data_IF_908280005277
#
_entry.id   IF_908280005277
#
_cell.length_a   1.000
_cell.length_b   1.000
_cell.length_c   1.000
_cell.angle_alpha   90.00
_cell.angle_beta   90.00
_cell.angle_gamma   90.00
#
_symmetry.space_group_name_H-M   'P 1'
#
loop_
_entity.id
_entity.type
_entity.pdbx_description
1 polymer ?
#
# COMPACT_ATOMS: atom_id res chain seq x y z
N UNK A 1 -44.25 -5.08 -22.54
CA UNK A 1 -43.60 -4.07 -22.48
C UNK A 1 -42.44 -3.61 -23.10
N UNK A 2 -42.40 -2.28 -23.80
CA UNK A 2 -41.20 -2.47 -24.82
C UNK A 2 -40.04 -1.77 -23.89
N UNK A 3 -39.33 -2.91 -23.15
CA UNK A 3 -38.09 -2.62 -22.01
C UNK A 3 -36.78 -1.97 -23.08
N UNK A 4 -36.58 -2.50 -24.20
CA UNK A 4 -35.83 -2.24 -24.88
C UNK A 4 -35.59 -0.72 -25.56
N UNK A 5 -36.60 -0.12 -25.52
CA UNK A 5 -36.92 1.33 -25.91
C UNK A 5 -36.60 2.58 -24.12
N UNK A 6 -36.43 2.25 -23.40
CA UNK A 6 -36.23 2.64 -22.20
C UNK A 6 -34.95 2.18 -21.79
N UNK A 7 -34.16 0.73 -21.62
CA UNK A 7 -32.68 0.55 -22.11
C UNK A 7 -31.71 2.01 -22.72
N UNK A 8 -32.70 1.99 -24.13
CA UNK A 8 -31.89 2.94 -25.18
C UNK A 8 -31.87 4.61 -24.47
N UNK A 9 -32.71 5.10 -23.88
CA UNK A 9 -33.02 6.33 -23.72
C UNK A 9 -31.69 6.13 -22.37
N UNK A 10 -31.58 5.16 -21.07
CA UNK A 10 -31.33 5.07 -20.48
C UNK A 10 -29.51 5.16 -21.05
N UNK A 11 -29.45 4.22 -21.87
CA UNK A 11 -28.04 3.98 -22.62
C UNK A 11 -27.15 5.17 -22.83
N UNK A 12 -27.84 6.26 -23.58
CA UNK A 12 -27.62 7.84 -24.13
C UNK A 12 -26.92 8.27 -23.01
N UNK A 13 -27.94 8.48 -21.81
CA UNK A 13 -27.01 9.29 -20.61
C UNK A 13 -26.03 8.89 -19.95
N UNK A 14 -25.88 7.29 -19.90
CA UNK A 14 -25.09 6.39 -18.83
C UNK A 14 -23.58 6.95 -19.51
N UNK A 15 -23.21 7.05 -21.11
CA UNK A 15 -21.89 7.06 -21.73
C UNK A 15 -21.39 8.03 -21.36
N UNK A 16 -21.52 9.12 -21.10
CA UNK A 16 -20.68 10.30 -20.57
C UNK A 16 -20.20 9.73 -19.14
N UNK A 17 -21.58 9.31 -17.90
CA UNK A 17 -20.62 8.58 -16.70
C UNK A 17 -19.79 7.50 -16.91
N UNK A 18 -19.75 6.43 -17.86
CA UNK A 18 -18.64 5.44 -18.21
C UNK A 18 -17.60 5.74 -18.28
N UNK A 19 -17.14 7.39 -19.52
CA UNK A 19 -16.09 7.60 -19.92
C UNK A 19 -15.62 8.46 -18.30
N UNK A 20 -16.31 8.90 -17.75
CA UNK A 20 -15.76 9.50 -16.19
C UNK A 20 -15.30 8.68 -15.71
N UNK A 21 -16.02 7.85 -15.48
CA UNK A 21 -15.62 6.79 -14.62
C UNK A 21 -14.18 5.79 -15.33
N UNK A 22 -14.02 5.76 -16.34
CA UNK A 22 -12.81 5.07 -16.39
C UNK A 22 -11.58 6.52 -16.54
N UNK A 23 -11.82 7.63 -16.70
CA UNK A 23 -10.67 8.26 -16.72
C UNK A 23 -10.52 8.59 -14.72
N UNK A 24 -11.47 8.12 -14.00
CA UNK A 24 -11.15 8.54 -12.89
C UNK A 24 -10.43 6.94 -11.79
N UNK A 25 -11.08 6.23 -12.93
CA UNK A 25 -10.36 4.58 -12.18
C UNK A 25 -9.03 4.67 -12.85
N UNK A 26 -8.60 5.36 -14.15
CA UNK A 26 -7.10 5.39 -14.46
C UNK A 26 -6.25 6.21 -13.68
N UNK A 27 -6.79 7.55 -13.07
CA UNK A 27 -6.21 8.70 -12.18
C UNK A 27 -5.78 8.09 -10.94
N UNK A 28 -6.66 6.92 -10.58
CA UNK A 28 -6.47 6.12 -9.17
C UNK A 28 -5.42 5.22 -9.43
N UNK A 29 -5.48 4.60 -10.52
CA UNK A 29 -4.45 3.29 -10.89
C UNK A 29 -3.31 3.78 -10.63
N UNK A 30 -2.81 4.90 -11.62
CA UNK A 30 -1.27 5.43 -11.64
C UNK A 30 -1.00 6.55 -10.42
N UNK A 31 -1.80 7.16 -9.53
CA UNK A 31 -1.36 7.14 -8.20
C UNK A 31 -1.19 6.48 -7.40
N UNK A 32 -2.18 5.43 -7.60
CA UNK A 32 -1.99 3.45 -6.88
C UNK A 32 -0.96 3.29 -7.14
N UNK A 33 0.11 3.20 -8.01
CA UNK A 33 1.17 2.67 -8.83
C UNK A 33 2.46 3.78 -8.08
N UNK A 34 2.42 5.01 -8.05
CA UNK A 34 3.23 6.01 -7.95
C UNK A 34 3.66 5.64 -6.13
N UNK A 35 2.34 5.73 -5.49
CA UNK A 35 2.32 5.55 -3.99
C UNK A 35 3.16 3.98 -3.77
N UNK A 36 2.80 2.88 -4.42
CA UNK A 36 3.69 1.85 -4.15
C UNK A 36 5.16 1.77 -4.89
N UNK A 37 5.32 3.01 -5.23
CA UNK A 37 6.71 2.60 -6.13
C UNK A 37 7.52 3.29 -4.88
N UNK A 38 6.97 4.35 -4.39
CA UNK A 38 7.52 5.40 -3.20
C UNK A 38 7.49 4.94 -2.10
N UNK A 39 6.65 3.65 -1.54
CA UNK A 39 6.48 2.88 -0.68
C UNK A 39 7.68 2.04 -0.31
N UNK A 40 7.78 1.48 -1.57
CA UNK A 40 9.91 0.78 -1.60
C UNK A 40 10.76 1.47 -1.84
N UNK A 41 11.14 2.64 -2.37
CA UNK A 41 12.02 3.46 -2.20
C UNK A 41 12.24 3.99 -0.74
N UNK A 42 11.50 4.50 0.33
CA UNK A 42 12.01 5.03 1.78
C UNK A 42 12.35 4.32 2.62
N UNK A 43 13.41 3.71 2.83
CA UNK A 43 13.66 2.51 3.71
C UNK A 43 13.44 3.05 5.08
N UNK A 44 12.80 4.27 5.46
CA UNK A 44 12.78 4.69 6.89
C UNK A 44 11.31 4.21 7.19
N UNK A 45 10.14 3.29 6.72
CA UNK A 45 9.14 3.05 7.22
C UNK A 45 8.94 1.73 7.73
N UNK A 46 8.49 1.60 9.02
CA UNK A 46 8.30 0.48 9.30
C UNK A 46 8.03 -0.60 8.37
N UNK A 47 8.86 -2.33 8.50
CA UNK A 47 8.13 -3.18 7.44
C UNK A 47 7.08 -3.63 7.61
N UNK A 48 5.77 -3.73 8.65
CA UNK A 48 5.25 -4.15 8.92
C UNK A 48 3.89 -3.05 8.28
N UNK A 49 4.41 -1.76 8.58
CA UNK A 49 3.38 -0.45 7.75
C UNK A 49 3.62 -0.64 6.01
N UNK A 50 4.67 -1.00 5.93
CA UNK A 50 4.66 -0.96 4.37
C UNK A 50 3.78 -2.28 4.02
N UNK A 51 3.99 -3.21 4.54
CA UNK A 51 2.79 -4.52 4.20
C UNK A 51 1.64 -4.52 3.98
N UNK A 52 1.19 -3.79 5.23
CA UNK A 52 0.01 -3.09 5.39
C UNK A 52 -0.89 -2.48 4.46
N UNK A 53 0.17 -1.18 3.63
CA UNK A 53 -0.04 -0.31 2.81
C UNK A 53 -0.03 -0.89 1.48
N UNK A 54 0.97 -1.82 1.38
CA UNK A 54 1.09 -2.74 -0.08
C UNK A 54 0.06 -3.39 0.03
N UNK A 55 -0.49 -4.24 1.10
CA UNK A 55 -1.81 -4.98 0.78
C UNK A 55 -3.16 -4.13 0.15
N UNK A 56 -3.57 -2.97 0.62
CA UNK A 56 -4.31 -1.76 0.50
C UNK A 56 -4.02 -1.34 -1.03
N UNK A 57 -3.20 -0.97 -1.50
CA UNK A 57 -2.73 -0.41 -2.48
C UNK A 57 -3.26 -1.67 -3.51
N UNK A 58 -2.65 -2.65 -3.57
CA UNK A 58 -3.13 -3.75 -4.11
C UNK A 58 -4.39 -4.05 -4.17
N UNK A 59 -5.24 -4.31 -3.18
CA UNK A 59 -6.60 -4.08 -3.07
C UNK A 59 -7.62 -3.34 -3.96
N UNK A 60 -6.97 -1.58 -3.85
CA UNK A 60 -7.15 -0.91 -4.04
C UNK A 60 -6.77 -0.66 -6.06
N UNK A 61 -6.24 -0.94 -6.25
CA UNK A 61 -5.14 -1.49 -7.77
C UNK A 61 -5.93 -2.56 -8.42
N UNK A 62 -6.47 -3.71 -7.47
CA UNK A 62 -7.64 -5.03 -8.29
C UNK A 62 -8.81 -4.41 -8.44
N UNK A 63 -9.58 -3.44 -7.94
CA UNK A 63 -10.86 -3.09 -7.55
C UNK A 63 -10.90 -2.61 -8.84
N UNK A 64 -10.06 -0.78 -8.99
CA UNK A 64 -10.12 -0.24 -10.12
C UNK A 64 -9.48 -0.82 -11.07
N UNK A 65 -9.01 -1.97 -11.47
CA UNK A 65 -8.71 -2.43 -12.66
C UNK A 65 -9.64 -3.21 -13.33
N UNK A 66 -10.53 -4.03 -12.69
CA UNK A 66 -11.94 -4.41 -12.76
C UNK A 66 -13.16 -3.64 -12.82
N UNK A 67 -13.19 -2.62 -12.62
CA UNK A 67 -14.39 -1.84 -12.91
C UNK A 67 -13.89 -1.17 -13.96
N UNK A 68 -12.40 -0.94 -14.52
CA UNK A 68 -12.30 -0.49 -15.28
C UNK A 68 -12.30 -1.03 -16.90
N UNK A 69 -12.12 -2.14 -16.55
CA UNK A 69 -12.34 -3.12 -17.46
C UNK A 69 -13.96 -3.48 -17.75
N UNK A 70 -14.52 -3.58 -16.86
CA UNK A 70 -16.10 -3.47 -17.13
C UNK A 70 -16.63 -2.22 -17.39
N UNK A 71 -15.97 -1.21 -17.63
CA UNK A 71 -16.82 -0.22 -18.07
C UNK A 71 -15.82 0.16 -19.91
N UNK A 72 -15.24 -0.02 -19.35
CA UNK A 72 -14.22 -0.38 -20.91
C UNK A 72 -15.35 -1.06 -22.00
N UNK A 73 -15.29 -2.69 -21.26
CA UNK A 73 -16.10 -3.33 -22.14
C UNK A 73 -18.15 -2.91 -22.64
N UNK A 74 -18.19 -1.91 -21.74
CA UNK A 74 -19.64 -1.51 -22.03
C UNK A 74 -19.69 -0.29 -23.08
N UNK A 75 -18.42 0.82 -22.89
CA UNK A 75 -18.15 1.33 -23.89
C UNK A 75 -18.05 0.65 -24.98
N UNK A 76 -17.16 -0.75 -25.90
CA UNK A 76 -17.03 -1.19 -26.59
C UNK A 76 -18.45 -1.51 -27.49
N UNK A 77 -19.07 -2.22 -26.36
CA UNK A 77 -20.46 -2.09 -26.82
C UNK A 77 -21.17 -1.75 -27.68
N UNK A 78 -21.13 -0.29 -26.92
CA UNK A 78 -21.71 1.19 -26.88
C UNK A 78 -21.67 1.55 -28.21
N UNK A 79 -20.51 1.37 -28.65
CA UNK A 79 -19.34 1.48 -30.06
C UNK A 79 -19.60 1.27 -31.39
N UNK A 80 -19.30 -0.37 -31.13
CA UNK A 80 -19.23 -1.44 -31.96
C UNK A 80 -20.91 -2.23 -32.48
N UNK A 81 -21.69 -2.28 -31.64
CA UNK A 81 -22.84 -2.63 -31.70
C UNK A 81 -24.03 -2.28 -31.46
N UNK A 82 -24.32 -1.25 -31.73
CA UNK A 82 -25.30 -0.18 -31.39
C UNK A 82 -26.33 -0.72 -32.08
N UNK A 83 -26.55 -2.37 -32.90
CA UNK A 83 -27.57 -2.75 -33.75
C UNK A 83 -29.15 -3.35 -32.84
N UNK A 84 -28.75 -4.00 -31.94
CA UNK A 84 -29.60 -4.27 -30.86
C UNK A 84 -29.65 -3.70 -29.47
N UNK A 85 -30.31 -2.83 -29.15
CA UNK A 85 -30.68 -2.36 -27.93
C UNK A 85 -30.64 -3.33 -26.55
N UNK A 86 -30.84 -4.14 -26.92
CA UNK A 86 -31.33 -5.40 -25.71
C UNK A 86 -29.79 -5.86 -25.60
N UNK A 87 -28.82 -6.08 -26.03
CA UNK A 87 -27.41 -6.69 -25.85
C UNK A 87 -27.09 -5.58 -24.15
N UNK A 88 -27.55 -4.55 -24.10
CA UNK A 88 -26.93 -4.02 -22.75
C UNK A 88 -27.67 -4.78 -21.51
N UNK A 89 -28.65 -5.70 -21.85
CA UNK A 89 -28.86 -6.24 -20.91
C UNK A 89 -27.50 -7.03 -20.53
N UNK A 90 -26.59 -6.73 -19.80
CA UNK A 90 -26.06 -7.32 -19.14
C UNK A 90 -26.40 -8.87 -18.65
N UNK A 91 -25.94 -9.95 -18.84
CA UNK A 91 -26.08 -11.27 -18.11
C UNK A 91 -25.96 -11.36 -16.61
N UNK A 92 -27.27 -11.28 -15.79
CA UNK A 92 -27.32 -11.47 -14.18
C UNK A 92 -25.52 -12.51 -13.68
N UNK A 93 -25.23 -13.27 -14.85
CA UNK A 93 -23.99 -14.07 -14.08
C UNK A 93 -22.94 -13.08 -13.92
N UNK A 94 -22.77 -12.98 -15.10
CA UNK A 94 -21.62 -11.58 -15.45
C UNK A 94 -21.40 -11.09 -13.94
N UNK A 95 -22.58 -10.10 -14.27
CA UNK A 95 -22.83 -8.84 -12.99
C UNK A 95 -22.71 -9.30 -11.53
N UNK A 96 -23.28 -10.65 -11.05
CA UNK A 96 -23.21 -10.91 -9.95
C UNK A 96 -21.38 -11.69 -9.91
N UNK A 97 -21.07 -12.27 -10.82
CA UNK A 97 -19.50 -12.48 -10.81
C UNK A 97 -18.53 -11.68 -10.47
N UNK A 98 -18.75 -10.01 -11.32
CA UNK A 98 -18.37 -8.90 -10.90
C UNK A 98 -18.34 -8.46 -9.35
N UNK A 99 -19.19 -8.49 -9.18
CA UNK A 99 -19.93 -7.92 -7.80
C UNK A 99 -18.95 -9.05 -6.59
N UNK A 100 -19.25 -10.04 -6.76
CA UNK A 100 -18.49 -11.56 -5.88
C UNK A 100 -17.12 -10.95 -5.85
N UNK A 101 -16.65 -10.62 -6.83
CA UNK A 101 -15.04 -10.73 -6.91
C UNK A 101 -14.18 -9.46 -6.62
N UNK A 102 -15.13 -8.02 -6.64
CA UNK A 102 -14.75 -6.90 -6.14
C UNK A 102 -15.13 -6.22 -4.98
N UNK A 103 -16.42 -6.84 -4.23
CA UNK A 103 -16.93 -6.92 -2.98
C UNK A 103 -15.68 -7.20 -2.15
N UNK A 104 -14.92 -8.43 -1.96
CA UNK A 104 -14.05 -8.41 -1.05
C UNK A 104 -13.07 -7.29 -0.21
N UNK A 105 -12.56 -6.89 -1.95
CA UNK A 105 -11.44 -5.62 -1.65
C UNK A 105 -12.29 -4.19 -1.11
N UNK A 106 -13.07 -3.87 -0.99
CA UNK A 106 -14.22 -2.63 -0.49
C UNK A 106 -14.05 -3.41 1.00
N UNK A 107 -14.48 -4.72 1.29
CA UNK A 107 -14.41 -4.93 3.04
C UNK A 107 -13.07 -5.07 3.60
N UNK A 108 -11.95 -5.04 2.94
CA UNK A 108 -10.87 -5.48 3.17
C UNK A 108 -10.10 -3.86 3.96
N UNK A 109 -10.80 -2.59 3.23
CA UNK A 109 -10.04 -1.69 3.40
C UNK A 109 -10.07 -0.85 4.92
N UNK A 110 -11.59 -0.90 5.41
CA UNK A 110 -12.04 -0.79 6.58
C UNK A 110 -11.11 -1.68 8.06
N UNK A 111 -11.38 -2.67 7.38
CA UNK A 111 -10.48 -3.42 8.05
C UNK A 111 -9.25 -3.31 8.37
N UNK A 112 -8.42 -2.86 7.30
CA UNK A 112 -7.23 -2.74 7.13
C UNK A 112 -6.77 -1.18 8.24
N UNK A 113 -7.96 -0.10 7.89
CA UNK A 113 -7.40 0.88 8.49
C UNK A 113 -7.47 0.75 10.30
N UNK A 114 -8.47 -0.09 10.42
CA UNK A 114 -8.50 -0.26 12.07
C UNK A 114 -7.09 -1.26 12.43
N UNK A 115 -6.65 -2.26 11.58
CA UNK A 115 -5.79 -2.80 11.95
C UNK A 115 -4.09 -1.94 11.88
N UNK A 116 -4.06 -0.94 11.12
CA UNK A 116 -3.46 -0.36 11.24
C UNK A 116 -3.25 0.91 12.82
N UNK A 117 -4.39 1.43 13.03
CA UNK A 117 -4.86 2.24 14.31
C UNK A 117 -4.47 1.06 15.25
N UNK A 118 -4.72 0.29 15.40
CA UNK A 118 -4.47 -0.96 16.52
C UNK A 118 -2.90 -1.00 16.43
N UNK A 119 -2.12 -1.14 15.76
CA UNK A 119 -0.77 -1.26 15.28
C UNK A 119 -0.16 0.13 15.92
N UNK A 120 -0.53 1.29 15.18
CA UNK A 120 0.05 3.01 16.25
C UNK A 120 -0.15 2.59 17.42
N UNK A 121 -1.58 2.54 18.06
CA UNK A 121 -2.02 2.24 19.41
C UNK A 121 -0.87 1.22 20.12
N UNK A 122 -0.99 0.17 19.72
CA UNK A 122 0.66 -0.69 20.48
C UNK A 122 1.64 0.11 20.35
N UNK A 123 1.84 0.50 19.53
CA UNK A 123 3.66 1.24 18.87
C UNK A 123 3.55 2.03 20.31
N UNK A 124 2.59 3.34 20.32
CA UNK A 124 2.27 4.00 21.64
C UNK A 124 2.59 4.01 22.67
N UNK A 125 1.70 2.70 23.31
CA UNK A 125 1.86 2.27 24.46
C UNK A 125 2.96 1.58 25.10
N UNK A 126 3.59 0.80 24.16
CA UNK A 126 4.58 0.21 24.30
C UNK A 126 6.19 0.38 23.73
N UNK A 127 6.32 1.39 23.31
CA UNK A 127 7.53 2.18 22.73
C UNK A 127 9.11 1.52 23.11
N UNK A 128 9.04 1.48 24.33
CA UNK A 128 10.11 0.47 25.11
C UNK A 128 10.74 -0.78 24.50
N UNK A 129 9.43 -1.41 24.54
CA UNK A 129 9.24 -2.94 24.30
C UNK A 129 9.19 -3.56 22.65
N UNK A 130 8.30 -2.75 21.83
CA UNK A 130 7.78 -2.76 20.80
C UNK A 130 9.09 -2.89 19.69
N UNK A 131 10.17 -2.73 20.00
CA UNK A 131 11.29 -2.91 18.93
C UNK A 131 12.25 -4.04 19.58
N UNK A 132 11.81 -4.93 20.83
CA UNK A 132 12.78 -6.00 21.07
C UNK A 132 11.43 -6.85 20.70
N UNK A 133 10.14 -7.03 20.54
CA UNK A 133 9.07 -7.96 20.50
C UNK A 133 8.81 -8.32 18.80
N UNK A 134 9.15 -7.97 17.83
CA UNK A 134 9.41 -7.78 16.62
C UNK A 134 8.17 -8.93 16.18
N UNK A 135 6.81 -8.41 15.84
CA UNK A 135 5.71 -8.85 15.45
C UNK A 135 5.59 -10.25 14.48
N UNK A 136 5.91 -11.01 15.23
CA UNK A 136 5.47 -12.71 14.65
C UNK A 136 3.40 -12.66 15.05
N UNK A 137 3.08 -12.21 16.42
CA UNK A 137 1.60 -12.56 16.34
C UNK A 137 0.92 -11.57 15.47
N UNK A 138 1.00 -10.39 15.27
CA UNK A 138 0.55 -9.08 14.61
C UNK A 138 0.50 -9.35 12.48
N UNK A 139 1.15 -9.91 12.58
CA UNK A 139 1.65 -10.59 11.53
C UNK A 139 0.74 -11.59 10.94
N UNK A 140 0.61 -12.30 11.75
CA UNK A 140 -0.04 -13.88 11.94
C UNK A 140 -1.56 -13.52 11.78
N UNK A 141 -2.05 -12.10 13.17
CA UNK A 141 -3.07 -11.84 13.32
C UNK A 141 -3.87 -11.21 12.03
N UNK A 142 -3.11 -9.90 11.14
CA UNK A 142 -3.30 -10.02 9.69
C UNK A 142 -3.32 -10.61 8.77
N UNK A 143 -2.43 -11.45 8.87
CA UNK A 143 -2.90 -12.97 7.64
C UNK A 143 -3.63 -13.94 7.82
N UNK A 144 -4.30 -13.76 9.36
CA UNK A 144 -5.55 -14.65 9.59
C UNK A 144 -6.69 -13.81 9.07
N UNK A 145 -6.65 -12.12 9.58
CA UNK A 145 -7.95 -11.74 9.10
C UNK A 145 -7.88 -11.46 7.82
N UNK A 146 -7.13 -11.44 7.00
CA UNK A 146 -7.22 -11.47 5.73
C UNK A 146 -7.50 -12.28 5.46
N UNK A 147 -7.04 -13.72 5.58
CA UNK A 147 -7.21 -15.28 4.94
C UNK A 147 -8.88 -15.74 4.77
N UNK A 148 -9.39 -14.68 5.90
CA UNK A 148 -11.04 -15.00 6.13
C UNK A 148 -11.85 -14.35 4.75
N UNK A 149 -11.09 -13.35 4.42
CA UNK A 149 -11.93 -12.54 3.10
C UNK A 149 -11.15 -13.06 1.82
N UNK A 150 -9.99 -13.40 2.11
CA UNK A 150 -8.94 -13.47 0.73
C UNK A 150 -8.88 -14.37 0.11
N UNK A 151 -9.54 -16.06 0.81
CA UNK A 151 -9.94 -17.16 -0.02
C UNK A 151 -10.32 -17.54 -1.46
N UNK A 152 -11.07 -16.31 -2.05
CA UNK A 152 -11.53 -16.18 -3.08
C UNK A 152 -11.00 -15.46 -4.34
N UNK A 153 -10.21 -14.54 -3.63
CA UNK A 153 -9.17 -13.87 -4.40
C UNK A 153 -7.95 -13.98 -4.41
N UNK A 154 -7.06 -14.21 -4.05
CA UNK A 154 -5.69 -14.13 -4.16
C UNK A 154 -4.74 -14.85 -3.20
N UNK A 155 -4.80 -16.89 -3.47
CA UNK A 155 -4.07 -18.00 -3.12
C UNK A 155 -2.51 -17.05 -3.22
N UNK A 156 -2.29 -16.32 -4.56
CA UNK A 156 -1.02 -16.99 -4.62
C UNK A 156 0.01 -15.24 -3.98
N UNK A 157 -0.58 -14.32 -3.82
CA UNK A 157 0.47 -12.94 -3.31
C UNK A 157 1.07 -13.67 -1.63
N UNK A 158 -0.05 -14.56 -1.11
CA UNK A 158 0.40 -15.14 0.37
C UNK A 158 1.31 -15.49 0.92
N UNK A 159 1.87 -16.66 -0.33
CA UNK A 159 2.73 -17.32 -0.37
C UNK A 159 3.92 -16.59 -0.32
N UNK A 160 4.32 -15.60 -0.91
CA UNK A 160 5.46 -14.77 -1.12
C UNK A 160 6.04 -13.65 -0.15
N UNK A 161 4.80 -13.60 1.14
CA UNK A 161 4.98 -12.81 2.09
C UNK A 161 5.65 -12.61 3.27
N UNK A 162 5.52 -14.20 3.68
CA UNK A 162 6.14 -14.99 4.82
C UNK A 162 7.82 -15.11 4.38
N UNK A 163 7.59 -15.73 3.05
CA UNK A 163 9.40 -15.47 2.66
C UNK A 163 10.10 -14.50 1.91
N UNK A 164 9.33 -13.09 1.62
CA UNK A 164 9.96 -11.96 1.95
C UNK A 164 10.46 -11.69 2.95
N UNK A 165 9.81 -11.92 4.11
CA UNK A 165 9.83 -11.45 5.52
C UNK A 165 10.98 -12.11 6.18
N UNK A 166 11.26 -13.99 5.87
CA UNK A 166 12.19 -14.76 6.20
C UNK A 166 13.42 -13.93 5.66
N UNK A 167 13.56 -13.46 4.47
CA UNK A 167 14.46 -13.45 3.88
C UNK A 167 15.31 -11.65 3.89
N UNK A 168 14.75 -11.03 4.47
CA UNK A 168 15.30 -9.82 4.76
C UNK A 168 15.38 -9.80 6.63
N UNK A 169 14.50 -10.67 7.44
CA UNK A 169 15.15 -10.71 8.59
C UNK A 169 16.75 -11.61 9.00
N UNK A 170 17.47 -10.09 9.38
CA UNK A 170 19.23 -10.29 9.49
C UNK A 170 19.03 -11.54 10.64
N UNK A 171 18.69 -11.55 12.01
CA UNK A 171 18.55 -12.47 12.84
C UNK A 171 18.10 -13.83 12.18
N UNK A 172 17.63 -13.81 11.08
CA UNK A 172 17.90 -15.65 10.64
C UNK A 172 18.51 -15.83 9.53
N UNK A 173 19.60 -15.05 9.17
CA UNK A 173 20.75 -15.41 8.56
C UNK A 173 21.42 -16.39 8.95
N UNK A 174 21.50 -17.79 8.33
CA UNK A 174 22.32 -18.54 9.51
C UNK A 174 23.79 -17.65 9.75
N UNK A 175 24.61 -17.58 10.36
CA UNK A 175 25.55 -17.65 10.67
C UNK A 175 26.93 -18.67 9.72
N UNK A 176 26.75 -18.67 8.34
CA UNK A 176 27.92 -19.24 7.47
C UNK A 176 28.61 -18.52 7.51
N UNK A 177 29.50 -19.62 7.96
CA UNK A 177 31.05 -19.02 8.30
C UNK A 177 31.44 -17.31 8.26
N UNK A 178 31.26 -17.01 9.66
CA UNK A 178 31.83 -15.74 9.68
C UNK A 178 33.83 -15.93 10.77
N UNK A 179 34.37 -16.71 9.75
CA UNK A 179 35.94 -17.00 9.97
C UNK A 179 35.66 -15.73 11.22
N UNK A 180 36.66 -16.14 12.25
CA UNK A 180 36.80 -15.27 13.36
C UNK A 180 38.26 -14.29 13.03
N UNK A 181 37.79 -13.50 12.43
CA UNK A 181 38.48 -12.11 12.14
C UNK A 181 38.96 -11.84 13.85
N UNK A 182 40.00 -12.07 14.51
CA UNK A 182 40.72 -11.12 15.16
C UNK A 182 40.94 -10.11 14.93
N UNK A 183 39.30 -9.25 15.18
CA UNK A 183 39.41 -7.65 15.66
C UNK A 183 40.37 -7.48 16.71
N UNK A 184 41.22 -6.74 16.64
CA UNK A 184 42.50 -6.37 18.09
C UNK A 184 41.19 -5.78 19.04
N UNK A 185 41.03 -5.43 20.10
CA UNK A 185 40.85 -4.44 20.87
C UNK A 185 40.87 -3.22 20.36
N UNK A 186 40.16 -2.46 19.84
CA UNK A 186 40.73 -1.08 19.92
C UNK A 186 39.83 -0.62 21.45
N UNK A 187 41.39 -0.55 22.29
CA UNK A 187 40.58 -0.16 23.72
C UNK A 187 40.08 1.63 22.87
N UNK A 188 38.94 1.62 23.50
CA UNK A 188 38.43 3.49 23.15
C UNK A 188 38.69 3.37 24.66
N UNK A 189 39.64 4.28 24.51
CA UNK A 189 39.96 5.23 25.43
C UNK A 189 39.00 6.35 25.43
N UNK A 190 37.57 6.29 26.20
CA UNK A 190 36.91 7.63 26.53
C UNK A 190 38.05 8.99 26.85
N UNK A 191 38.04 9.52 25.83
CA UNK A 191 38.32 10.81 25.25
C UNK A 191 37.17 11.58 25.91
N UNK A 192 36.90 12.04 27.19
CA UNK A 192 36.57 13.06 28.15
C UNK A 192 36.77 14.37 27.66
N UNK A 193 36.19 14.21 26.55
CA UNK A 193 35.78 15.97 25.35
C UNK A 193 35.20 16.76 26.65
N UNK A 194 36.13 17.79 26.39
CA UNK A 194 35.56 18.90 27.62
C UNK A 194 34.04 18.95 27.08
N UNK A 195 33.29 19.48 27.98
CA UNK A 195 31.60 20.03 27.31
C UNK A 195 31.78 21.27 26.98
N UNK A 196 32.92 22.02 27.38
CA UNK A 196 32.61 23.48 26.52
C UNK A 196 33.25 23.37 25.33
N UNK A 197 34.08 22.39 24.75
CA UNK A 197 34.51 22.41 23.33
C UNK A 197 33.36 21.87 22.44
N UNK A 198 32.37 20.97 22.84
CA UNK A 198 31.08 20.77 21.74
C UNK A 198 30.13 22.26 21.67
N UNK A 199 30.21 22.53 23.01
CA UNK A 199 29.54 23.77 22.81
C UNK A 199 29.87 25.20 21.68
N UNK A 200 30.99 25.23 22.33
CA UNK A 200 31.80 26.35 20.73
C UNK A 200 31.64 25.61 19.17
N UNK A 201 31.47 24.33 18.55
CA UNK A 201 30.68 23.36 17.83
C UNK A 201 29.59 24.41 17.28
N UNK A 202 29.05 24.13 18.31
CA UNK A 202 27.80 24.35 18.24
C UNK A 202 27.17 25.74 17.89
N UNK A 203 28.08 27.02 18.61
CA UNK A 203 28.23 28.43 18.27
C UNK A 203 28.59 28.98 17.01
N UNK A 204 29.89 28.29 16.20
CA UNK A 204 30.37 28.46 15.13
C UNK A 204 29.87 28.22 13.73
N UNK A 205 28.66 27.32 13.89
CA UNK A 205 27.76 26.49 12.86
C UNK A 205 26.39 27.78 12.79
N UNK A 206 25.91 28.68 14.02
CA UNK A 206 24.60 29.36 14.14
C UNK A 206 25.08 30.60 13.52
N UNK A 207 26.47 31.33 13.70
CA UNK A 207 27.08 32.86 13.05
C UNK A 207 27.31 32.61 11.15
N UNK A 208 26.79 31.64 11.21
CA UNK A 208 26.96 31.32 9.30
C UNK A 208 25.48 31.28 8.52
N UNK A 209 24.41 31.64 9.45
CA UNK A 209 23.34 31.46 8.99
C UNK A 209 22.82 34.08 9.35
N UNK A 210 23.60 34.36 9.92
CA UNK A 210 22.95 35.87 10.12
C UNK A 210 23.10 36.42 8.31
N UNK A 211 21.97 37.18 8.10
CA UNK A 211 22.04 38.20 6.89
C UNK A 211 22.85 38.92 7.03
N UNK A 212 23.03 39.35 5.98
CA UNK A 212 24.43 40.61 5.87
C UNK A 212 23.72 41.90 6.49
N UNK A 213 24.45 42.44 7.35
CA UNK A 213 24.20 43.85 7.25
C UNK A 213 24.43 44.53 6.54
N UNK A 214 23.12 45.56 5.70
CA UNK A 214 23.44 46.48 4.92
C UNK A 214 24.56 48.21 5.58
N UNK A 215 25.93 48.61 4.74
CA UNK A 215 26.00 49.60 4.80
C UNK A 215 25.61 50.68 5.08
N UNK A 216 25.36 51.74 6.27
CA UNK A 216 24.61 52.99 6.38
C UNK A 216 26.03 53.74 5.28
#
# INVERSE_FOLDING_TARGET
MNDCTQAKEITEAVAPILIYLVIVNLTVLISCSYVAVKLFQHPHVHIHLRLILLNVILGIMFRTAFTTIRAMLRLRLLVGTYTDPCVFLEEYSFCSAISSITLPAVKVIPITYILITVERGVALFFAHNYERIRCIPLVILVAGATESYSAAVFPTMYLSLPLMCLWRCPEFRPKWGRHPRRVGAVRLETQTVDPNEAMRHVLNVWDMHAPPRKPK
#
